data_IF_580249065532
#
_entry.id   IF_580249065532
#
_cell.length_a   1.000
_cell.length_b   1.000
_cell.length_c   1.000
_cell.angle_alpha   90.00
_cell.angle_beta   90.00
_cell.angle_gamma   90.00
#
_symmetry.space_group_name_H-M   'P 1'
#
loop_
_entity.id
_entity.type
_entity.pdbx_description
1 polymer ?
#
# COMPACT_ATOMS: atom_id res chain seq x y z
N UNK A 1 27.81 12.89 -10.68
CA UNK A 1 28.01 11.09 -10.14
C UNK A 1 26.81 10.46 -9.49
N UNK A 2 25.85 9.89 -10.09
CA UNK A 2 24.64 9.05 -8.86
C UNK A 2 25.63 8.14 -8.22
N UNK A 3 25.70 8.06 -6.83
CA UNK A 3 26.21 6.74 -6.06
C UNK A 3 25.98 5.91 -6.25
N UNK A 4 26.39 4.50 -6.61
CA UNK A 4 26.81 3.47 -6.26
C UNK A 4 25.20 2.60 -5.38
N UNK A 5 24.22 1.99 -6.04
CA UNK A 5 23.06 2.19 -6.04
C UNK A 5 22.52 1.36 -4.39
N UNK A 6 22.18 1.93 -3.68
CA UNK A 6 21.44 1.54 -2.62
C UNK A 6 20.07 2.19 -2.64
N UNK A 7 19.33 1.02 -2.17
CA UNK A 7 17.45 1.23 -2.47
C UNK A 7 16.45 2.22 -1.64
N UNK A 8 16.97 3.48 -2.31
CA UNK A 8 16.18 4.59 -2.08
C UNK A 8 14.84 4.63 -1.95
N UNK A 9 13.99 3.95 -0.78
CA UNK A 9 12.77 4.03 -1.13
C UNK A 9 11.69 5.36 -0.45
N UNK A 10 12.84 6.27 -0.49
CA UNK A 10 11.71 7.53 -0.22
C UNK A 10 11.01 7.85 -1.19
N UNK A 11 9.52 8.41 -0.78
CA UNK A 11 8.39 8.97 -1.40
C UNK A 11 8.24 10.46 -1.17
N UNK A 12 7.97 11.18 -2.39
CA UNK A 12 7.54 12.65 -2.21
C UNK A 12 5.95 12.25 -1.36
N UNK A 13 5.30 11.80 -1.30
CA UNK A 13 3.79 11.38 -0.63
C UNK A 13 4.03 11.21 1.02
N UNK A 14 3.81 11.69 2.20
CA UNK A 14 3.82 11.03 3.32
C UNK A 14 2.50 11.55 4.17
N UNK A 15 1.42 11.28 3.79
CA UNK A 15 0.08 11.49 4.38
C UNK A 15 -0.10 10.93 5.44
N UNK A 16 0.05 12.05 6.61
CA UNK A 16 -1.02 11.37 8.09
C UNK A 16 0.18 10.07 8.78
N UNK A 17 1.38 10.25 8.45
CA UNK A 17 1.62 9.06 9.26
C UNK A 17 1.98 7.49 8.25
N UNK A 18 1.66 7.75 6.76
CA UNK A 18 1.82 6.39 6.21
C UNK A 18 3.06 6.20 6.02
N UNK A 19 3.25 4.85 6.09
CA UNK A 19 4.67 4.17 5.47
C UNK A 19 5.31 4.33 4.31
N UNK A 20 6.07 4.21 3.48
CA UNK A 20 6.79 4.39 2.08
C UNK A 20 6.88 2.63 1.64
N UNK A 21 6.83 1.86 2.45
CA UNK A 21 6.84 0.34 1.73
C UNK A 21 6.30 -1.04 3.08
N UNK A 22 6.16 -1.60 2.55
CA UNK A 22 5.93 -3.15 3.11
C UNK A 22 6.42 -4.32 3.08
N UNK A 23 6.81 -5.14 3.99
CA UNK A 23 7.29 -6.41 3.91
C UNK A 23 6.49 -7.40 3.14
N UNK A 24 7.28 -7.95 2.48
CA UNK A 24 6.46 -9.54 1.25
C UNK A 24 6.04 -10.50 1.64
N UNK A 25 4.83 -10.96 2.07
CA UNK A 25 4.56 -12.10 2.82
C UNK A 25 5.53 -13.46 2.27
N UNK A 26 5.99 -14.36 2.93
CA UNK A 26 6.66 -15.18 2.77
C UNK A 26 5.82 -16.26 1.67
N UNK A 27 5.94 -16.62 0.36
CA UNK A 27 5.48 -17.47 -0.40
C UNK A 27 4.91 -16.78 -1.95
N UNK A 28 5.34 -15.21 -1.52
CA UNK A 28 4.83 -14.42 -2.59
C UNK A 28 5.72 -13.90 -3.45
N UNK A 29 7.28 -13.70 -2.45
CA UNK A 29 8.36 -13.32 -3.38
C UNK A 29 9.45 -14.13 -3.99
N UNK A 30 8.38 -15.57 -4.59
CA UNK A 30 9.35 -16.36 -5.47
C UNK A 30 8.23 -16.47 -6.71
N UNK A 31 8.35 -15.15 -7.72
CA UNK A 31 8.14 -15.23 -9.29
C UNK A 31 7.73 -16.71 -10.56
N UNK A 32 6.98 -17.39 -9.61
CA UNK A 32 6.86 -19.20 -10.53
C UNK A 32 5.79 -19.59 -9.97
N UNK A 33 5.44 -20.40 -11.05
CA UNK A 33 4.13 -21.33 -10.53
C UNK A 33 4.22 -22.24 -9.39
N UNK A 34 3.57 -22.19 -8.64
CA UNK A 34 3.95 -23.10 -7.45
C UNK A 34 4.13 -24.88 -8.09
N UNK A 35 5.48 -25.17 -8.14
CA UNK A 35 5.65 -26.48 -8.07
C UNK A 35 6.00 -27.17 -7.16
N UNK A 36 5.16 -28.19 -6.53
CA UNK A 36 4.96 -28.68 -5.24
C UNK A 36 6.07 -28.95 -4.55
N UNK A 37 7.43 -28.75 -4.38
CA UNK A 37 8.23 -28.68 -3.54
C UNK A 37 8.27 -28.16 -2.08
N UNK A 38 8.99 -28.48 -0.72
CA UNK A 38 8.73 -28.05 0.26
C UNK A 38 9.55 -26.07 -0.11
N UNK A 39 8.68 -25.48 0.67
CA UNK A 39 8.87 -24.10 -0.27
C UNK A 39 10.75 -24.13 0.51
N UNK A 40 11.72 -23.65 -0.19
CA UNK A 40 13.09 -23.14 -0.14
C UNK A 40 12.82 -21.58 0.14
N UNK A 41 12.71 -21.58 1.27
CA UNK A 41 12.04 -19.93 1.81
C UNK A 41 12.87 -18.98 1.03
N UNK A 42 12.25 -18.04 0.02
CA UNK A 42 12.06 -17.13 -0.40
C UNK A 42 13.47 -16.18 0.29
N UNK A 43 14.25 -15.28 -0.30
CA UNK A 43 14.94 -14.37 0.18
C UNK A 43 14.02 -13.34 0.58
N UNK A 44 14.38 -12.62 1.76
CA UNK A 44 13.26 -11.28 2.18
C UNK A 44 13.18 -10.37 0.88
N UNK A 45 11.99 -10.11 1.05
CA UNK A 45 11.51 -8.86 -0.12
C UNK A 45 11.14 -7.90 0.64
N UNK A 46 10.91 -7.06 0.25
CA UNK A 46 10.37 -5.42 0.60
C UNK A 46 9.08 -4.76 -0.94
N UNK A 47 8.47 -4.34 -0.47
CA UNK A 47 7.63 -3.52 -1.82
C UNK A 47 7.60 -2.42 -1.29
N UNK A 48 8.29 -1.44 -1.98
CA UNK A 48 8.23 0.12 -1.61
C UNK A 48 8.14 1.00 -2.85
N UNK A 49 8.18 2.54 -2.23
CA UNK A 49 8.17 2.90 -3.39
C UNK A 49 9.22 3.91 -3.40
N UNK A 50 9.89 3.81 -4.79
CA UNK A 50 11.08 4.19 -4.66
C UNK A 50 11.14 6.03 -5.51
N UNK A 51 12.41 6.78 -4.78
CA UNK A 51 12.69 7.81 -4.57
C UNK A 51 12.97 8.36 -6.41
N UNK A 52 13.59 7.44 -7.46
CA UNK A 52 14.70 7.80 -8.37
C UNK A 52 13.19 8.24 -9.71
N UNK A 53 11.97 7.43 -9.23
CA UNK A 53 10.69 6.97 -10.69
C UNK A 53 9.19 7.02 -9.82
N UNK A 54 9.23 7.19 -8.16
CA UNK A 54 8.28 7.23 -7.64
C UNK A 54 6.97 5.90 -8.59
N UNK A 55 7.93 5.21 -8.94
CA UNK A 55 6.76 3.77 -8.28
C UNK A 55 7.16 2.85 -7.48
N UNK A 56 6.06 2.07 -7.44
CA UNK A 56 6.21 0.73 -6.54
C UNK A 56 7.57 -0.49 -6.94
N UNK A 57 8.29 -0.76 -6.55
CA UNK A 57 9.01 -1.64 -6.55
C UNK A 57 9.09 -2.20 -5.58
N UNK A 58 9.53 -4.02 -6.27
CA UNK A 58 9.96 -5.10 -5.42
C UNK A 58 11.46 -5.56 -5.74
N UNK A 59 12.03 -5.46 -4.16
CA UNK A 59 13.36 -5.21 -3.82
C UNK A 59 13.76 -6.64 -2.86
N UNK A 60 14.57 -7.62 -3.22
CA UNK A 60 14.99 -8.61 -2.56
C UNK A 60 14.10 -10.48 -3.51
N UNK A 61 13.64 -11.16 -3.35
CA UNK A 61 13.36 -12.13 -3.68
C UNK A 61 14.20 -12.99 -4.41
N UNK A 62 15.38 -13.22 -5.12
CA UNK A 62 16.32 -14.27 -5.53
C UNK A 62 15.84 -14.84 -5.29
N UNK A 63 16.26 -16.09 -5.87
CA UNK A 63 16.37 -17.52 -5.80
C UNK A 63 18.06 -17.69 -5.32
N UNK A 64 17.68 -18.87 -4.28
CA UNK A 64 19.60 -19.41 -3.77
C UNK A 64 20.16 -19.84 -4.84
N UNK A 65 20.41 -19.62 -5.91
CA UNK A 65 21.50 -20.49 -7.03
C UNK A 65 21.48 -19.92 -8.18
N UNK A 66 22.49 -19.09 -8.06
CA UNK A 66 23.70 -19.45 -9.14
C UNK A 66 24.86 -18.45 -8.59
N UNK A 67 25.96 -19.27 -7.67
CA UNK A 67 27.12 -18.65 -7.34
C UNK A 67 27.59 -19.61 -8.33
N UNK A 68 28.15 -19.02 -9.42
CA UNK A 68 29.16 -19.40 -10.27
C UNK A 68 29.90 -17.98 -10.93
N UNK A 69 31.12 -17.37 -9.85
CA UNK A 69 31.86 -16.94 -9.94
C UNK A 69 32.33 -16.36 -8.89
N UNK A 70 33.80 -16.84 -8.72
CA UNK A 70 34.31 -16.24 -7.12
C UNK A 70 34.98 -14.67 -7.21
N UNK A 71 34.82 -14.45 -6.38
CA UNK A 71 35.81 -13.56 -5.57
C UNK A 71 35.63 -11.95 -5.53
N UNK A 72 35.00 -11.88 -4.14
CA UNK A 72 35.28 -10.30 -3.13
C UNK A 72 34.64 -10.75 -2.01
N UNK A 73 34.77 -10.38 -1.19
CA UNK A 73 34.30 -10.28 0.45
C UNK A 73 33.74 -9.15 0.61
N UNK A 74 32.71 -8.44 0.40
CA UNK A 74 32.28 -7.71 0.47
C UNK A 74 30.95 -7.40 1.12
N UNK A 75 30.04 -7.16 1.69
CA UNK A 75 29.04 -7.62 2.16
C UNK A 75 27.94 -5.80 1.33
N UNK A 76 28.03 -6.18 0.00
CA UNK A 76 28.02 -4.77 -0.45
C UNK A 76 26.17 -5.47 -0.60
N UNK A 77 25.07 -4.73 -0.29
CA UNK A 77 23.75 -4.74 -0.08
C UNK A 77 23.36 -4.62 -1.59
N UNK A 78 23.99 -6.07 -2.20
CA UNK A 78 23.55 -6.11 -3.63
C UNK A 78 22.03 -6.02 -3.92
N UNK A 79 21.35 -4.99 -3.46
CA UNK A 79 19.96 -4.40 -4.32
C UNK A 79 20.38 -3.65 -5.32
N UNK A 80 20.06 -4.87 -6.76
CA UNK A 80 19.66 -4.17 -7.87
C UNK A 80 18.68 -3.06 -8.22
N UNK A 81 18.48 -2.11 -9.06
CA UNK A 81 17.57 -1.15 -8.92
C UNK A 81 15.66 -1.63 -8.41
N UNK A 82 15.52 -2.75 -8.17
CA UNK A 82 13.79 -3.27 -7.64
C UNK A 82 13.19 -3.41 -8.83
N UNK A 83 12.65 -4.50 -8.87
CA UNK A 83 12.05 -4.99 -9.90
C UNK A 83 10.83 -3.83 -10.22
N UNK A 84 9.95 -3.07 -11.07
CA UNK A 84 8.93 -2.80 -10.71
C UNK A 84 8.00 -3.27 -10.68
N UNK A 85 6.91 -3.04 -9.71
CA UNK A 85 5.53 -3.63 -9.26
C UNK A 85 4.44 -2.73 -10.03
N UNK A 86 4.46 -1.90 -10.15
CA UNK A 86 3.51 -0.38 -10.99
C UNK A 86 3.90 -0.28 -12.43
N UNK A 87 3.05 -0.14 -13.43
CA UNK A 87 3.42 0.58 -14.71
C UNK A 87 3.72 1.90 -14.64
N UNK A 88 4.52 2.29 -15.29
CA UNK A 88 4.95 4.08 -15.55
C UNK A 88 3.68 4.78 -15.21
N UNK A 89 3.46 5.80 -14.58
CA UNK A 89 2.94 7.02 -15.06
C UNK A 89 2.45 7.87 -15.91
N UNK A 90 1.64 8.05 -16.70
CA UNK A 90 1.24 9.17 -18.01
C UNK A 90 2.24 10.31 -17.72
N UNK A 91 2.45 10.89 -16.86
CA UNK A 91 3.51 12.00 -16.17
C UNK A 91 4.19 11.40 -16.00
N UNK A 92 5.70 11.81 -15.75
CA UNK A 92 7.13 11.67 -15.33
C UNK A 92 6.90 11.55 -13.59
N UNK A 93 6.71 10.60 -12.82
CA UNK A 93 6.85 10.86 -11.40
C UNK A 93 5.33 11.21 -11.49
N UNK A 94 4.25 11.30 -12.36
CA UNK A 94 3.25 11.40 -11.76
C UNK A 94 2.04 10.45 -10.43
N UNK A 95 2.65 9.18 -10.48
CA UNK A 95 1.87 8.22 -9.55
C UNK A 95 2.57 8.78 -8.15
N UNK A 96 2.49 8.98 -6.90
CA UNK A 96 3.28 8.71 -5.62
C UNK A 96 2.17 7.93 -4.45
N UNK A 97 2.62 6.56 -4.13
CA UNK A 97 2.49 5.63 -2.91
C UNK A 97 2.73 6.29 -1.63
N UNK A 98 1.72 5.63 -0.86
CA UNK A 98 1.80 5.59 0.70
C UNK A 98 1.06 4.65 1.26
N UNK A 99 1.80 4.43 2.66
CA UNK A 99 0.29 3.99 3.95
C UNK A 99 0.12 2.58 3.33
N UNK A 100 1.05 1.55 3.10
CA UNK A 100 0.33 0.55 2.72
C UNK A 100 -0.39 -0.49 2.97
N UNK A 101 -0.50 -1.83 3.16
CA UNK A 101 -1.42 -3.06 3.82
C UNK A 101 -1.71 -4.27 2.48
N UNK A 102 -1.28 -5.21 3.18
CA UNK A 102 -1.67 -6.97 2.26
C UNK A 102 -3.35 -6.86 2.68
N UNK A 103 -3.62 -7.27 1.83
CA UNK A 103 -4.82 -8.17 1.79
C UNK A 103 -4.37 -9.51 2.31
N UNK A 104 -4.80 -10.01 3.28
CA UNK A 104 -4.33 -11.50 3.66
C UNK A 104 -4.79 -12.38 2.94
N UNK A 105 -4.10 -13.46 2.78
CA UNK A 105 -4.69 -14.75 1.96
C UNK A 105 -4.11 -14.22 1.00
N UNK A 106 -3.56 -13.00 -0.17
CA UNK A 106 -3.90 -13.03 -1.40
C UNK A 106 -2.15 -12.47 -1.81
N UNK A 107 -2.16 -12.12 -3.09
CA UNK A 107 -0.57 -11.40 -3.31
C UNK A 107 -1.16 -9.73 -3.69
N UNK A 108 -2.21 -9.08 -3.26
CA UNK A 108 -2.69 -8.00 -3.36
C UNK A 108 -2.43 -7.01 -2.06
N UNK A 109 -1.96 -5.80 -2.73
CA UNK A 109 -1.56 -4.80 -1.33
C UNK A 109 -2.54 -3.77 -1.95
N UNK A 110 -2.66 -2.69 -0.85
CA UNK A 110 -3.95 -1.90 -0.98
C UNK A 110 -2.81 -0.44 -0.68
N UNK A 111 -2.86 0.84 -1.44
CA UNK A 111 -1.89 1.87 -1.16
C UNK A 111 -2.91 3.04 -1.26
N UNK A 112 -2.19 4.52 -0.73
CA UNK A 112 -2.73 5.13 -0.93
C UNK A 112 -1.98 5.70 -2.39
N UNK A 113 -2.64 7.03 -3.26
CA UNK A 113 -2.47 7.08 -4.37
C UNK A 113 -2.42 8.59 -4.74
N UNK A 114 -1.44 9.23 -4.81
CA UNK A 114 -1.57 11.01 -4.98
C UNK A 114 -1.39 10.85 -6.90
N UNK A 115 -2.41 11.15 -7.79
CA UNK A 115 -2.26 11.39 -9.11
C UNK A 115 -1.59 13.03 -9.40
N UNK A 116 -0.66 13.75 -10.24
CA UNK A 116 -0.33 14.45 -10.53
C UNK A 116 -0.47 14.38 -11.89
N UNK A 117 -1.84 14.83 -12.59
CA UNK A 117 -1.63 14.98 -14.09
C UNK A 117 -1.15 16.50 -14.69
N UNK A 118 -0.55 16.76 -15.71
CA UNK A 118 -0.33 17.62 -16.23
C UNK A 118 -0.63 18.86 -15.72
N UNK A 119 -0.48 19.57 -14.86
CA UNK A 119 -0.77 20.91 -14.52
C UNK A 119 -2.09 20.92 -13.44
N UNK A 120 -2.39 20.05 -13.07
CA UNK A 120 -4.01 19.65 -12.43
C UNK A 120 -3.37 19.94 -10.98
N UNK A 121 -3.76 20.95 -10.23
CA UNK A 121 -3.63 21.28 -8.59
C UNK A 121 -5.06 21.54 -8.19
N UNK A 122 -5.30 20.58 -6.93
CA UNK A 122 -4.34 19.70 -6.36
C UNK A 122 -4.45 18.50 -6.94
N UNK A 123 -3.65 17.59 -6.34
CA UNK A 123 -3.37 16.34 -6.57
C UNK A 123 -5.00 15.84 -6.70
N UNK A 124 -5.05 14.72 -7.29
CA UNK A 124 -6.19 13.68 -7.09
C UNK A 124 -5.64 12.69 -6.42
N UNK A 125 -6.41 12.31 -5.48
CA UNK A 125 -6.15 11.47 -3.69
C UNK A 125 -7.02 10.05 -4.08
N UNK A 126 -6.65 8.89 -3.97
CA UNK A 126 -6.87 7.23 -4.47
C UNK A 126 -6.23 6.62 -3.26
N UNK A 127 -7.21 5.85 -2.98
CA UNK A 127 -7.51 4.29 -3.14
C UNK A 127 -6.74 3.17 -3.70
N UNK A 128 -5.89 2.57 -3.50
CA UNK A 128 -5.53 1.83 -4.89
C UNK A 128 -5.28 0.14 -4.81
N UNK A 129 -5.79 -0.73 -5.38
CA UNK A 129 -5.07 -2.00 -5.27
C UNK A 129 -3.69 -2.40 -6.16
N UNK A 130 -2.35 -2.63 -5.37
CA UNK A 130 -1.53 -3.39 -6.58
C UNK A 130 -1.26 -4.66 -6.00
N UNK A 131 -0.98 -5.44 -7.54
CA UNK A 131 -0.47 -6.99 -7.61
C UNK A 131 0.77 -6.68 -7.56
N UNK A 132 1.83 -7.70 -7.70
CA UNK A 132 3.01 -8.20 -8.26
C UNK A 132 2.95 -8.31 -9.76
N UNK A 133 1.86 -8.73 -10.12
CA UNK A 133 2.14 -8.76 -11.84
C UNK A 133 1.84 -7.29 -12.74
N UNK A 134 1.88 -6.33 -12.02
CA UNK A 134 1.84 -4.65 -12.21
C UNK A 134 0.52 -4.26 -12.42
N UNK A 135 -0.69 -5.12 -12.37
CA UNK A 135 -2.31 -4.81 -12.43
C UNK A 135 -2.57 -3.94 -11.01
N UNK A 136 -2.94 -2.65 -11.15
CA UNK A 136 -3.64 -1.51 -10.39
C UNK A 136 -4.92 -1.37 -10.67
N UNK A 137 -5.56 -1.25 -10.12
CA UNK A 137 -7.20 -0.69 -9.89
C UNK A 137 -7.20 -0.02 -8.77
N UNK A 138 -8.24 1.51 -9.08
CA UNK A 138 -9.06 2.09 -7.76
C UNK A 138 -10.18 1.53 -7.06
N UNK A 139 -9.56 1.65 -5.53
CA UNK A 139 -11.01 0.94 -5.08
C UNK A 139 -11.43 2.44 -4.34
N UNK A 140 -11.31 3.52 -4.23
CA UNK A 140 -11.62 4.97 -4.16
C UNK A 140 -11.01 5.77 -4.20
N UNK A 141 -12.00 6.87 -4.48
CA UNK A 141 -11.57 8.31 -5.19
C UNK A 141 -12.89 9.27 -4.73
N UNK A 142 -12.03 10.67 -5.37
CA UNK A 142 -13.38 11.66 -5.03
C UNK A 142 -13.54 12.39 -3.35
N UNK A 143 -13.03 11.81 -2.71
CA UNK A 143 -12.55 12.97 -1.44
C UNK A 143 -11.35 13.76 -1.98
N UNK A 144 -11.02 14.47 -1.09
CA UNK A 144 -9.36 15.43 -0.94
C UNK A 144 -8.49 15.07 -0.78
N UNK A 145 -8.68 13.77 0.72
CA UNK A 145 -7.71 12.78 0.73
C UNK A 145 -8.02 11.65 1.59
N UNK A 146 -7.31 10.41 1.40
CA UNK A 146 -7.54 9.80 2.11
C UNK A 146 -6.30 9.20 2.77
N UNK A 147 -6.27 7.89 3.97
CA UNK A 147 -5.07 7.47 5.00
C UNK A 147 -6.10 5.93 5.47
N UNK A 148 -4.78 5.31 6.04
CA UNK A 148 -4.85 4.57 6.85
C UNK A 148 -5.67 2.88 6.64
N UNK A 149 -5.38 2.66 4.89
CA UNK A 149 -6.04 1.14 4.35
C UNK A 149 -6.01 -0.03 5.58
N UNK A 150 -6.96 -0.56 6.17
CA UNK A 150 -6.78 -1.49 6.95
C UNK A 150 -7.60 -2.63 6.21
N UNK A 151 -6.98 -3.63 5.14
CA UNK A 151 -7.77 -4.90 5.26
C UNK A 151 -8.43 -5.73 6.50
N UNK A 152 -9.33 -6.23 6.38
CA UNK A 152 -9.83 -7.50 7.39
C UNK A 152 -9.14 -8.40 7.16
N UNK A 153 -8.89 -9.00 8.81
CA UNK A 153 -8.24 -10.63 8.91
C UNK A 153 -8.27 -11.70 8.14
N UNK A 154 -9.66 -11.31 7.48
CA UNK A 154 -10.23 -12.58 6.60
C UNK A 154 -9.69 -12.47 4.97
N UNK A 155 -9.49 -11.13 4.78
CA UNK A 155 -9.05 -10.23 3.11
C UNK A 155 -10.28 -10.00 2.55
N UNK A 156 -11.68 -10.16 2.98
CA UNK A 156 -12.72 -9.81 2.48
C UNK A 156 -13.19 -8.39 2.31
N UNK A 157 -12.72 -7.34 3.23
CA UNK A 157 -13.02 -6.03 3.60
C UNK A 157 -11.94 -5.53 3.77
N UNK A 158 -11.91 -3.93 3.31
CA UNK A 158 -11.16 -2.87 3.70
C UNK A 158 -11.77 -1.50 4.06
N UNK A 159 -10.99 -1.51 5.52
CA UNK A 159 -11.37 0.41 5.96
C UNK A 159 -10.66 0.84 5.84
N UNK A 160 -10.76 2.31 5.48
CA UNK A 160 -10.22 3.52 5.40
C UNK A 160 -10.47 5.13 5.95
N UNK A 161 -9.80 5.94 5.86
CA UNK A 161 -10.27 7.03 5.92
C UNK A 161 -9.89 8.04 5.41
N UNK A 162 -10.83 8.75 5.13
CA UNK A 162 -11.18 9.92 4.26
C UNK A 162 -11.32 11.65 4.78
N UNK A 163 -11.06 12.75 4.27
CA UNK A 163 -11.65 14.06 4.75
C UNK A 163 -11.50 15.15 3.21
N UNK A 164 -12.30 15.64 3.74
CA UNK A 164 -12.26 16.94 2.77
C UNK A 164 -11.94 18.36 3.43
N UNK A 165 -11.27 19.19 2.13
CA UNK A 165 -11.67 20.84 2.44
C UNK A 165 -12.68 20.93 2.83
N UNK A 166 -13.05 22.18 3.51
CA UNK A 166 -11.77 22.99 4.40
C UNK A 166 -11.09 22.12 5.58
N UNK A 167 -11.77 21.33 5.80
CA UNK A 167 -10.90 19.85 7.34
C UNK A 167 -10.08 19.91 7.14
N UNK A 168 -9.37 19.59 8.22
CA UNK A 168 -7.97 18.88 8.50
C UNK A 168 -8.65 17.56 9.05
N UNK A 169 -7.68 16.07 9.40
CA UNK A 169 -8.09 15.00 10.00
C UNK A 169 -8.18 15.14 10.81
N UNK A 170 -7.99 16.35 12.13
CA UNK A 170 -8.12 16.36 13.31
C UNK A 170 -9.43 17.48 13.52
N UNK A 171 -10.60 17.75 12.06
CA UNK A 171 -11.77 18.34 12.41
C UNK A 171 -12.50 17.67 11.83
N UNK A 172 -12.85 16.61 10.86
CA UNK A 172 -13.66 15.85 10.49
C UNK A 172 -12.90 14.83 9.64
N UNK A 173 -13.12 13.59 9.67
CA UNK A 173 -13.37 12.82 9.19
C UNK A 173 -14.41 11.43 8.80
N UNK A 174 -13.82 10.54 7.96
CA UNK A 174 -15.18 9.46 7.81
C UNK A 174 -14.10 8.19 7.59
N UNK A 175 -15.05 7.29 8.02
CA UNK A 175 -14.44 5.74 8.16
C UNK A 175 -15.16 5.47 7.54
N UNK A 176 -14.59 4.09 6.36
CA UNK A 176 -15.39 3.71 4.72
C UNK A 176 -15.20 2.37 5.37
N UNK A 177 -15.68 1.44 4.74
CA UNK A 177 -15.66 0.16 4.72
C UNK A 177 -16.03 -0.49 3.31
N UNK A 178 -15.51 -0.67 2.43
CA UNK A 178 -15.63 -1.71 1.14
C UNK A 178 -15.69 -3.08 1.34
N UNK A 179 -16.67 -3.69 0.73
CA UNK A 179 -16.04 -4.85 0.26
C UNK A 179 -15.34 -5.61 -0.83
N UNK A 180 -13.79 -6.38 -0.61
CA UNK A 180 -13.31 -6.88 -1.94
C UNK A 180 -13.77 -8.48 -1.85
N UNK A 181 -13.55 -8.15 -3.10
CA UNK A 181 -14.11 -9.60 -4.63
C UNK A 181 -12.43 -10.00 -4.30
N UNK A 182 -13.66 -11.85 -4.45
CA UNK A 182 -12.51 -12.72 -4.50
C UNK A 182 -11.02 -12.54 -5.67
N UNK A 183 -11.53 -11.90 -6.42
CA UNK A 183 -10.14 -11.58 -7.68
C UNK A 183 -9.60 -10.16 -7.26
N UNK A 184 -9.89 -8.96 -6.39
CA UNK A 184 -9.27 -8.12 -5.89
C UNK A 184 -8.39 -6.98 -6.95
N UNK A 185 -8.69 -7.47 -8.20
CA UNK A 185 -7.89 -7.05 -9.53
C UNK A 185 -8.52 -6.34 -10.17
N UNK A 186 -10.24 -6.45 -9.96
CA UNK A 186 -11.06 -5.83 -10.63
C UNK A 186 -11.81 -5.00 -10.22
N UNK A 187 -11.64 -3.70 -10.66
CA UNK A 187 -12.43 -2.44 -10.06
C UNK A 187 -13.89 -2.96 -9.13
N UNK A 188 -13.52 -2.53 -7.57
CA UNK A 188 -14.58 -2.27 -7.06
C UNK A 188 -15.57 -1.84 -7.47
N UNK A 189 -16.70 -2.42 -7.48
CA UNK A 189 -17.63 -1.69 -7.79
C UNK A 189 -18.61 -1.04 -6.82
N UNK A 190 -18.41 0.88 -7.54
CA UNK A 190 -18.34 1.88 -6.21
C UNK A 190 -19.83 1.41 -5.42
N UNK A 191 -20.38 0.63 -6.10
CA UNK A 191 -21.55 0.18 -5.23
C UNK A 191 -21.54 0.01 -3.98
N UNK A 192 -20.36 -0.49 -3.49
CA UNK A 192 -19.84 -1.58 -2.50
C UNK A 192 -19.15 -0.64 -0.92
N UNK A 193 -19.03 0.70 -1.13
CA UNK A 193 -18.76 1.54 -0.36
C UNK A 193 -19.31 2.61 0.09
N UNK A 194 -19.22 1.95 1.85
CA UNK A 194 -20.08 2.54 2.66
C UNK A 194 -19.87 3.19 3.76
N UNK A 195 -19.85 4.70 4.05
CA UNK A 195 -19.40 5.43 5.11
C UNK A 195 -19.94 4.65 6.41
N UNK A 196 -18.95 4.28 7.09
CA UNK A 196 -19.37 3.75 8.76
C UNK A 196 -20.14 4.81 9.86
N UNK A 197 -18.58 5.73 10.20
CA UNK A 197 -18.73 6.94 10.79
C UNK A 197 -18.27 8.18 9.81
N UNK A 198 -19.37 8.91 10.08
CA UNK A 198 -19.16 10.61 9.94
C UNK A 198 -19.38 11.47 10.90
N UNK A 199 -18.15 11.94 11.17
CA UNK A 199 -18.15 12.72 12.44
C UNK A 199 -16.53 13.58 12.72
N UNK A 200 -16.09 13.69 14.07
CA UNK A 200 -15.30 14.51 13.95
C UNK A 200 -14.09 13.75 13.86
N UNK A 201 -12.62 13.98 14.61
CA UNK A 201 -11.55 13.37 14.53
C UNK A 201 -11.17 11.82 14.40
N UNK A 202 -11.58 10.93 13.58
CA UNK A 202 -10.91 9.76 13.40
C UNK A 202 -9.76 9.43 13.34
N UNK A 203 -9.18 8.01 14.13
CA UNK A 203 -7.71 7.70 13.62
C UNK A 203 -7.51 6.35 13.95
N UNK A 204 -6.55 6.01 12.84
CA UNK A 204 -6.45 4.51 13.44
C UNK A 204 -7.19 3.63 13.93
N UNK A 205 -7.98 3.28 12.29
CA UNK A 205 -8.63 1.87 12.53
C UNK A 205 -7.87 0.71 12.53
N UNK A 206 -8.20 0.11 13.17
CA UNK A 206 -7.69 -1.65 13.23
C UNK A 206 -8.97 -2.71 13.42
N UNK A 207 -8.43 -3.87 12.70
CA UNK A 207 -9.37 -5.21 13.22
C UNK A 207 -8.80 -5.38 14.50
N UNK A 208 -9.68 -6.15 15.03
CA UNK A 208 -9.05 -6.86 16.42
C UNK A 208 -9.09 -9.17 15.25
N UNK A 209 -8.93 -9.45 16.07
CA UNK A 209 -8.37 -10.73 15.75
C UNK A 209 -10.16 -11.33 15.20
N UNK A 210 -10.88 -11.26 15.71
CA UNK A 210 -12.21 -11.86 15.30
C UNK A 210 -12.98 -11.18 14.64
N UNK A 211 -12.66 -9.93 13.72
CA UNK A 211 -12.81 -9.14 12.53
C UNK A 211 -14.28 -8.51 12.98
N UNK A 212 -13.69 -7.41 14.40
CA UNK A 212 -14.69 -6.41 14.44
C UNK A 212 -13.49 -5.06 14.43
N UNK A 213 -13.80 -4.44 13.89
CA UNK A 213 -13.77 -2.86 13.43
C UNK A 213 -12.92 -2.02 14.74
N UNK A 214 -12.69 -1.36 15.11
CA UNK A 214 -12.41 -0.35 16.04
C UNK A 214 -11.91 0.98 15.65
N UNK A 215 -12.01 2.08 16.26
CA UNK A 215 -10.80 3.74 15.53
C UNK A 215 -11.19 4.03 16.31
N UNK A 216 -10.24 5.31 16.65
CA UNK A 216 -10.18 6.13 17.65
C UNK A 216 -11.00 7.58 16.73
N UNK A 217 -11.70 7.77 18.42
CA UNK A 217 -12.79 8.64 17.82
C UNK A 217 -12.25 10.19 19.05
N UNK A 218 -12.52 11.65 18.78
CA UNK A 218 -12.15 12.48 19.94
C UNK A 218 -13.66 13.02 20.21
N UNK A 219 -14.61 12.73 19.72
CA UNK A 219 -16.85 12.70 19.56
C UNK A 219 -16.84 13.06 20.93
N UNK A 220 -16.46 12.86 22.19
CA UNK A 220 -16.78 12.95 24.03
C UNK A 220 -15.49 13.75 24.22
N UNK A 221 -14.56 14.38 23.26
CA UNK A 221 -13.90 15.28 24.07
C UNK A 221 -12.76 15.02 24.26
N UNK A 222 -12.06 13.23 24.43
CA UNK A 222 -11.01 12.95 24.54
C UNK A 222 -10.79 11.60 23.15
N UNK A 223 -9.15 11.16 22.93
CA UNK A 223 -9.23 10.24 22.32
C UNK A 223 -9.65 9.19 22.88
N UNK A 224 -10.81 8.37 22.86
CA UNK A 224 -11.33 7.43 22.94
C UNK A 224 -11.16 6.03 21.73
N UNK A 225 -11.24 4.76 21.94
CA UNK A 225 -11.26 3.69 21.03
C UNK A 225 -12.61 3.15 20.85
N UNK A 226 -13.43 3.28 19.87
CA UNK A 226 -14.99 3.01 19.88
C UNK A 226 -14.44 2.02 18.71
N UNK A 227 -16.08 0.68 19.27
CA UNK A 227 -16.08 -0.06 17.77
C UNK A 227 -17.22 0.40 17.07
N UNK A 228 -17.23 -0.45 15.57
CA UNK A 228 -17.78 0.13 14.62
C UNK A 228 -18.78 -1.13 14.82
#
# INVERSE_FOLDING_TARGET
>A
MPGTGSADIRTFVHEYGGGAWIPVPAGLAGGGPATGGPASGGLPAVLGACAADQRLRLFGGGEAGDSTAGGSTAAGNGNAAGRPATPPAPVARGHRYADPAWVPGTDVSVWVREVHDDGAEPPRNEIVSVRLDGTVAVLAAGADFYASPQPSPDGTRLAFLSWDHPNMPWDHTRLHLVELDADVAGVLDRAGDRVLLDGPALQQPRWSPDGRLHVVSDADGYWDIVRV
#
